data_IF_950910220620
#
_entry.id   IF_950910220620
#
_cell.length_a   1.000
_cell.length_b   1.000
_cell.length_c   1.000
_cell.angle_alpha   90.00
_cell.angle_beta   90.00
_cell.angle_gamma   90.00
#
_symmetry.space_group_name_H-M   'P 1'
#
loop_
_entity.id
_entity.type
_entity.pdbx_description
1 polymer ?
#
# COMPACT_ATOMS: atom_id res chain seq x y z
N UNK A 1 -12.53 -48.50 -54.78
CA UNK A 1 -13.46 -49.27 -54.80
C UNK A 1 -12.96 -49.64 -53.02
N UNK A 2 -13.67 -48.91 -51.75
CA UNK A 2 -15.08 -49.33 -51.25
C UNK A 2 -14.92 -49.92 -50.54
N UNK A 3 -15.15 -49.36 -49.02
CA UNK A 3 -16.17 -49.34 -48.28
C UNK A 3 -15.63 -50.06 -47.03
N UNK A 4 -15.90 -49.45 -45.66
CA UNK A 4 -17.07 -49.82 -44.53
C UNK A 4 -16.46 -49.34 -43.03
N UNK A 5 -16.89 -49.06 -42.45
CA UNK A 5 -16.84 -48.43 -41.13
C UNK A 5 -17.59 -49.96 -39.99
N UNK A 6 -17.43 -49.94 -39.14
CA UNK A 6 -17.94 -50.73 -37.65
C UNK A 6 -17.84 -49.72 -36.52
N UNK A 7 -19.12 -49.06 -36.22
CA UNK A 7 -19.54 -48.31 -35.15
C UNK A 7 -20.12 -49.32 -34.23
N UNK A 8 -20.11 -49.11 -32.77
CA UNK A 8 -20.89 -49.86 -31.88
C UNK A 8 -19.89 -50.36 -30.54
N UNK A 9 -19.52 -50.21 -29.60
CA UNK A 9 -20.73 -49.79 -28.46
C UNK A 9 -20.30 -48.91 -27.42
N UNK A 10 -21.20 -48.15 -26.73
CA UNK A 10 -21.40 -47.15 -25.97
C UNK A 10 -20.70 -47.75 -24.51
N UNK A 11 -19.89 -47.10 -23.45
CA UNK A 11 -20.62 -46.94 -22.04
C UNK A 11 -20.21 -45.40 -21.99
N UNK A 12 -21.22 -44.60 -21.33
CA UNK A 12 -21.07 -43.37 -21.10
C UNK A 12 -21.36 -42.99 -19.48
N UNK A 13 -20.22 -43.01 -19.06
CA UNK A 13 -20.89 -42.34 -17.64
C UNK A 13 -19.90 -41.24 -16.80
N UNK A 14 -21.01 -40.10 -16.96
CA UNK A 14 -20.50 -38.68 -16.32
C UNK A 14 -19.22 -37.72 -16.15
N UNK A 15 -19.69 -36.71 -16.94
CA UNK A 15 -18.73 -35.29 -16.75
C UNK A 15 -19.35 -34.48 -15.87
N UNK A 16 -18.58 -34.52 -14.93
CA UNK A 16 -18.61 -33.87 -13.45
C UNK A 16 -17.10 -33.69 -12.93
N UNK A 17 -16.51 -33.10 -12.69
CA UNK A 17 -17.15 -31.54 -12.42
C UNK A 17 -15.89 -30.49 -12.65
N UNK A 18 -16.61 -29.94 -13.53
CA UNK A 18 -16.08 -28.07 -13.36
C UNK A 18 -15.18 -27.37 -11.86
N UNK A 19 -13.96 -27.88 -11.68
CA UNK A 19 -13.21 -26.95 -10.47
C UNK A 19 -12.52 -26.11 -11.71
N UNK A 20 -13.21 -24.47 -11.33
CA UNK A 20 -12.53 -23.06 -11.14
C UNK A 20 -11.69 -23.31 -10.22
N UNK A 21 -10.82 -23.00 -10.76
CA UNK A 21 -9.69 -22.92 -9.63
C UNK A 21 -10.13 -21.36 -9.78
N UNK A 22 -11.19 -20.67 -9.34
CA UNK A 22 -10.76 -19.40 -8.83
C UNK A 22 -9.59 -18.69 -7.70
N UNK A 23 -8.44 -18.82 -8.38
CA UNK A 23 -7.57 -17.97 -7.93
C UNK A 23 -8.21 -16.80 -7.14
N UNK A 24 -8.44 -17.13 -5.78
CA UNK A 24 -8.30 -15.94 -5.14
C UNK A 24 -7.43 -14.69 -5.18
N UNK A 25 -7.84 -13.60 -5.62
CA UNK A 25 -7.53 -12.70 -5.51
C UNK A 25 -6.77 -12.13 -3.95
N UNK A 26 -5.66 -12.69 -3.69
CA UNK A 26 -4.85 -12.47 -2.57
C UNK A 26 -4.00 -11.37 -2.86
N UNK A 27 -4.96 -10.48 -3.24
CA UNK A 27 -4.69 -8.68 -3.20
C UNK A 27 -5.28 -8.01 -2.07
N UNK A 28 -4.37 -8.68 -0.82
CA UNK A 28 -4.43 -7.52 0.58
C UNK A 28 -4.52 -6.37 -0.76
N UNK A 29 -5.73 -5.58 -0.90
CA UNK A 29 -5.92 -4.02 -1.35
C UNK A 29 -4.84 -3.70 -0.42
N UNK A 30 -3.23 -3.16 -0.36
CA UNK A 30 -2.41 -2.21 0.65
C UNK A 30 -3.42 -0.83 0.28
N UNK A 31 -4.02 -0.76 1.24
CA UNK A 31 -4.59 0.65 1.11
C UNK A 31 -4.24 1.63 0.77
N UNK A 32 -3.97 2.38 -0.50
CA UNK A 32 -3.17 2.98 -0.63
C UNK A 32 -2.44 3.79 0.35
N UNK A 33 -0.91 3.43 0.60
CA UNK A 33 -0.35 4.19 1.82
C UNK A 33 0.22 5.58 1.60
N UNK A 34 -0.46 7.00 2.42
CA UNK A 34 -0.11 8.51 1.90
C UNK A 34 1.60 8.47 1.38
N UNK A 35 2.10 8.96 0.31
CA UNK A 35 3.43 8.83 0.04
C UNK A 35 4.66 9.49 0.87
N UNK A 36 4.15 10.79 1.55
CA UNK A 36 4.53 11.16 2.40
C UNK A 36 5.21 10.04 3.72
N UNK A 37 4.15 8.88 3.72
CA UNK A 37 4.62 8.01 4.78
C UNK A 37 5.79 7.54 4.98
N UNK A 38 6.77 7.14 3.89
CA UNK A 38 7.83 6.57 3.00
C UNK A 38 9.31 7.60 3.55
N UNK A 39 8.53 8.77 2.86
CA UNK A 39 9.51 9.62 3.27
C UNK A 39 10.02 10.30 4.66
N UNK A 40 8.99 9.85 5.65
CA UNK A 40 9.16 10.25 7.21
C UNK A 40 9.55 9.09 7.70
N UNK A 41 9.71 7.80 7.10
CA UNK A 41 10.06 6.58 7.97
C UNK A 41 11.78 7.07 7.55
N UNK A 42 12.30 7.37 6.31
CA UNK A 42 13.29 7.18 5.81
C UNK A 42 13.91 8.33 6.28
N UNK A 43 13.50 9.26 6.35
CA UNK A 43 14.12 11.11 6.72
C UNK A 43 14.22 10.90 8.43
N UNK A 44 12.99 11.35 9.12
CA UNK A 44 12.42 11.41 10.48
C UNK A 44 13.10 9.99 11.41
N UNK A 45 13.50 9.41 11.18
CA UNK A 45 13.81 8.19 12.04
C UNK A 45 15.38 7.82 11.81
N UNK A 46 16.29 9.26 10.90
CA UNK A 46 17.88 8.98 11.13
C UNK A 46 18.09 9.79 12.76
N UNK A 47 17.30 10.09 13.18
CA UNK A 47 17.71 10.61 14.72
C UNK A 47 17.10 10.28 15.95
N UNK A 48 16.10 10.21 15.57
CA UNK A 48 14.68 10.06 16.58
C UNK A 48 13.36 8.60 16.33
N UNK A 49 12.45 7.91 16.96
CA UNK A 49 12.03 7.34 16.47
C UNK A 49 10.76 8.21 16.36
N UNK A 50 9.44 7.55 16.04
CA UNK A 50 7.86 7.82 16.23
C UNK A 50 7.56 8.25 17.16
N UNK A 51 8.26 7.59 18.30
CA UNK A 51 7.61 8.26 19.91
C UNK A 51 7.69 9.99 20.13
N UNK A 52 8.70 10.28 19.45
CA UNK A 52 8.51 11.85 19.50
C UNK A 52 7.18 12.58 18.86
N UNK A 53 6.08 12.30 17.82
CA UNK A 53 5.28 12.54 17.10
C UNK A 53 4.04 11.72 16.89
N UNK A 54 3.80 10.58 17.56
CA UNK A 54 2.73 9.65 17.25
C UNK A 54 1.55 9.96 17.96
N UNK A 55 1.85 10.62 19.34
CA UNK A 55 0.96 11.32 20.39
C UNK A 55 0.93 12.65 19.97
N UNK A 56 1.00 13.14 18.98
CA UNK A 56 0.72 14.75 18.67
C UNK A 56 -0.17 14.74 18.02
N UNK A 57 -1.07 16.11 17.56
CA UNK A 57 -2.06 16.05 17.22
C UNK A 57 -2.14 17.53 16.70
N UNK A 58 -1.71 17.80 15.03
CA UNK A 58 -1.57 18.83 14.73
C UNK A 58 -2.05 19.02 13.27
N UNK A 59 -2.42 19.86 12.73
CA UNK A 59 -2.73 20.68 11.32
C UNK A 59 -1.73 20.56 10.72
N UNK A 60 -1.80 20.40 8.44
CA UNK A 60 -0.98 20.19 8.05
C UNK A 60 0.36 21.18 8.41
N UNK A 61 -0.22 22.83 8.63
CA UNK A 61 0.53 24.00 9.17
C UNK A 61 1.54 23.47 10.14
N UNK A 62 0.58 23.06 11.33
CA UNK A 62 1.74 22.77 12.57
C UNK A 62 2.66 21.58 12.54
N UNK A 63 2.20 20.30 11.21
CA UNK A 63 3.81 19.70 11.16
C UNK A 63 4.83 19.95 10.28
N UNK A 64 4.37 21.22 9.09
CA UNK A 64 5.15 21.70 8.64
C UNK A 64 6.23 22.40 9.15
N UNK A 65 5.44 23.05 10.21
CA UNK A 65 6.37 24.13 11.29
C UNK A 65 7.11 23.69 11.81
N UNK A 66 6.80 22.30 12.64
CA UNK A 66 7.67 21.00 12.95
C UNK A 66 8.66 20.26 12.16
N UNK A 67 8.82 20.12 10.80
CA UNK A 67 9.45 19.64 10.46
C UNK A 67 10.57 20.34 9.77
N UNK A 68 10.58 22.27 10.19
CA UNK A 68 10.94 23.07 9.64
C UNK A 68 11.76 23.09 11.04
N UNK A 69 11.43 23.36 12.24
CA UNK A 69 12.27 23.34 13.39
C UNK A 69 13.25 21.92 13.22
N UNK A 70 12.54 20.74 12.92
CA UNK A 70 14.08 19.72 12.19
C UNK A 70 15.44 20.11 11.27
N UNK A 71 15.07 21.19 10.79
CA UNK A 71 15.67 21.33 9.58
C UNK A 71 16.98 22.05 10.09
N UNK A 72 16.68 22.79 11.39
CA UNK A 72 17.35 23.14 12.01
C UNK A 72 18.02 22.94 12.77
N UNK A 73 18.13 21.54 13.08
CA UNK A 73 18.60 20.67 14.19
C UNK A 73 19.71 19.48 13.10
N UNK A 74 19.58 20.14 11.91
CA UNK A 74 20.55 19.27 10.95
C UNK A 74 19.36 17.87 10.17
N UNK A 75 18.17 18.29 9.62
CA UNK A 75 17.65 17.93 8.40
C UNK A 75 17.71 18.78 7.53
N UNK A 76 18.15 17.66 6.10
CA UNK A 76 18.40 18.36 4.85
C UNK A 76 17.16 17.82 4.26
N UNK A 77 16.53 18.54 3.76
CA UNK A 77 15.26 17.83 2.40
C UNK A 77 14.73 19.17 1.89
N UNK A 78 14.02 18.43 0.96
CA UNK A 78 13.49 19.00 -0.44
C UNK A 78 12.28 20.02 0.10
N UNK A 79 12.44 21.53 -0.60
CA UNK A 79 10.51 21.13 -0.55
C UNK A 79 9.38 20.45 -1.12
N UNK A 80 9.53 19.17 -2.04
CA UNK A 80 9.12 18.71 -1.92
C UNK A 80 8.60 17.53 -1.20
N UNK A 81 9.51 17.15 -0.68
CA UNK A 81 9.99 16.19 0.87
C UNK A 81 9.40 16.39 2.02
N UNK A 82 9.51 17.75 2.14
CA UNK A 82 8.79 18.47 3.23
C UNK A 82 7.48 18.56 3.42
N UNK A 83 6.70 19.11 2.08
CA UNK A 83 5.18 18.94 1.75
C UNK A 83 4.92 17.86 1.78
N UNK A 84 5.36 16.39 1.70
CA UNK A 84 5.24 15.35 1.31
C UNK A 84 5.07 14.49 2.63
N UNK A 85 5.73 15.24 3.69
CA UNK A 85 5.69 14.83 5.03
C UNK A 85 5.07 15.49 6.08
N UNK A 86 4.99 16.49 5.48
CA UNK A 86 3.64 17.72 6.13
C UNK A 86 2.39 17.45 5.81
N UNK A 87 2.22 16.71 4.52
CA UNK A 87 0.50 16.26 3.80
C UNK A 87 0.52 14.95 4.53
N UNK A 88 1.09 13.92 4.64
CA UNK A 88 1.16 12.60 5.91
C UNK A 88 0.74 12.65 7.07
N UNK A 89 1.59 13.51 7.99
CA UNK A 89 1.47 13.73 9.10
C UNK A 89 0.29 14.83 9.67
N UNK A 90 -0.58 15.45 8.34
CA UNK A 90 -1.43 16.64 8.53
C UNK A 90 -2.98 15.53 8.36
N UNK A 91 -2.59 14.08 7.87
CA UNK A 91 -4.02 13.53 7.06
C UNK A 91 -3.59 12.38 8.35
N UNK A 92 -2.31 12.07 9.08
CA UNK A 92 -2.71 10.81 9.82
C UNK A 92 -2.89 11.38 11.13
N UNK A 93 -1.81 11.99 11.46
CA UNK A 93 -1.87 12.74 12.87
C UNK A 93 -2.80 14.56 13.12
N UNK A 94 -3.60 14.56 12.10
CA UNK A 94 -4.33 15.40 12.17
C UNK A 94 -5.25 15.74 13.75
N UNK A 95 -5.72 17.09 13.68
CA UNK A 95 -7.07 17.16 14.50
C UNK A 95 -7.68 16.03 14.73
N UNK A 96 -8.70 15.41 15.72
CA UNK A 96 -9.97 14.56 15.62
C UNK A 96 -11.01 15.51 15.51
#
# INVERSE_FOLDING_TARGET
MTIRQGVSAALAFAPLLLAAAAHGQDGTQQAAQHPGRSVVMSKCFQCHTDAMFRDQRQDRRGWEAAIYRMIGRGGLWTPEEINLMADYLGSDFGPK
#
